data_IF_219000291416
#
_entry.id   IF_219000291416
#
_cell.length_a   1.000
_cell.length_b   1.000
_cell.length_c   1.000
_cell.angle_alpha   90.00
_cell.angle_beta   90.00
_cell.angle_gamma   90.00
#
_symmetry.space_group_name_H-M   'P 1'
#
loop_
_entity.id
_entity.type
_entity.pdbx_description
1 polymer ?
#
# COMPACT_ATOMS: atom_id res chain seq x y z
N UNK A 1 11.98 9.58 -6.79
CA UNK A 1 13.10 9.09 -6.49
C UNK A 1 11.69 8.74 -5.46
N UNK A 2 12.16 7.08 -4.48
CA UNK A 2 10.87 6.34 -3.92
C UNK A 2 10.83 7.24 -2.66
N UNK A 3 9.20 7.37 -2.59
CA UNK A 3 8.82 7.84 -1.38
C UNK A 3 8.34 6.56 -0.16
N UNK A 4 9.06 6.36 1.44
CA UNK A 4 8.16 5.51 2.25
C UNK A 4 6.69 5.86 2.12
N UNK A 5 6.23 4.67 2.18
CA UNK A 5 4.51 4.99 2.72
C UNK A 5 4.29 4.22 3.97
N UNK A 6 5.16 2.95 4.17
CA UNK A 6 5.04 2.21 5.62
C UNK A 6 6.65 1.98 5.85
N UNK A 7 7.19 2.42 6.73
CA UNK A 7 8.49 1.75 7.24
C UNK A 7 8.48 0.35 7.20
N UNK A 8 9.15 -0.34 7.12
CA UNK A 8 9.55 -1.78 7.23
C UNK A 8 9.55 -2.51 8.88
N UNK A 9 8.22 -3.50 8.83
CA UNK A 9 8.00 -3.88 10.22
C UNK A 9 7.29 -5.28 10.18
N UNK A 10 6.80 -5.88 11.57
CA UNK A 10 5.75 -7.11 11.49
C UNK A 10 4.65 -6.55 11.91
N UNK A 11 4.71 -5.87 13.01
CA UNK A 11 3.08 -5.05 13.36
C UNK A 11 2.41 -4.28 12.44
N UNK A 12 0.76 -4.74 12.90
CA UNK A 12 -0.03 -4.31 12.22
C UNK A 12 0.36 -2.53 12.39
N UNK A 13 0.03 -2.02 10.98
CA UNK A 13 0.08 -0.26 10.64
C UNK A 13 -0.52 0.14 9.53
N UNK A 14 -0.89 1.29 9.71
CA UNK A 14 -1.32 2.16 8.59
C UNK A 14 -0.47 3.02 7.90
N UNK A 15 -0.30 3.54 6.61
CA UNK A 15 0.23 4.42 6.27
C UNK A 15 -0.98 5.92 6.25
N UNK A 16 -0.01 7.07 6.17
CA UNK A 16 -1.13 8.04 5.81
C UNK A 16 -1.68 8.11 4.29
N UNK A 17 -2.63 8.61 4.06
CA UNK A 17 -3.64 8.78 3.17
C UNK A 17 -2.35 9.49 2.14
N UNK A 18 -2.75 8.67 0.58
CA UNK A 18 -1.80 8.96 -0.70
C UNK A 18 -2.81 9.29 -1.84
N UNK A 19 -2.62 10.40 -2.00
CA UNK A 19 -3.22 10.95 -3.51
C UNK A 19 -3.23 10.44 -4.48
N UNK A 20 -3.75 9.81 -5.06
CA UNK A 20 -3.19 9.41 -6.88
C UNK A 20 -4.35 10.50 -7.75
N UNK A 21 -3.79 11.64 -8.82
CA UNK A 21 -3.98 12.27 -9.37
C UNK A 21 -4.91 12.07 -10.59
N UNK A 22 -6.04 12.28 -11.06
CA UNK A 22 -6.84 12.10 -12.25
C UNK A 22 -5.21 12.27 -13.38
N UNK A 23 -5.36 11.20 -14.61
CA UNK A 23 -4.44 10.67 -15.52
C UNK A 23 -2.81 10.34 -14.94
N UNK A 24 -2.68 10.58 -13.53
CA UNK A 24 -1.36 9.72 -13.00
C UNK A 24 -1.54 8.76 -12.46
N UNK A 25 -0.70 7.87 -12.44
CA UNK A 25 -0.32 6.55 -12.10
C UNK A 25 0.69 6.59 -10.71
N UNK A 26 0.63 5.69 -9.60
CA UNK A 26 1.22 5.63 -8.93
C UNK A 26 1.86 3.68 -8.72
N UNK A 27 3.31 3.95 -8.98
CA UNK A 27 3.81 2.80 -8.17
C UNK A 27 3.90 2.32 -6.95
N UNK A 28 3.86 1.35 -6.19
CA UNK A 28 3.62 0.80 -5.25
C UNK A 28 4.41 -0.63 -5.39
N UNK A 29 5.56 -0.67 -4.16
CA UNK A 29 6.19 -2.01 -4.01
C UNK A 29 6.33 -1.92 -2.33
N UNK A 30 6.39 -3.55 -1.93
CA UNK A 30 6.81 -3.84 -0.90
C UNK A 30 8.75 -3.44 -0.77
N UNK A 31 8.93 -3.54 0.68
CA UNK A 31 10.27 -3.38 0.63
C UNK A 31 10.87 -4.50 1.97
N UNK A 32 11.83 -4.92 2.26
CA UNK A 32 12.38 -5.82 3.41
C UNK A 32 11.46 -7.02 3.43
N UNK A 33 11.00 -7.68 2.24
CA UNK A 33 9.61 -9.11 2.26
C UNK A 33 9.96 -10.30 2.72
N UNK A 34 9.56 -10.76 3.93
CA UNK A 34 9.74 -12.41 3.77
C UNK A 34 8.21 -12.93 3.40
N UNK A 35 8.40 -14.12 3.33
CA UNK A 35 7.08 -15.46 2.83
C UNK A 35 6.12 -15.02 3.42
N UNK A 36 5.57 -14.57 4.79
CA UNK A 36 4.43 -13.89 5.29
C UNK A 36 3.99 -12.42 5.07
N UNK A 37 4.70 -12.03 4.23
CA UNK A 37 4.65 -10.27 3.83
C UNK A 37 3.10 -10.47 3.23
N UNK A 38 2.38 -9.26 3.84
CA UNK A 38 0.77 -8.84 3.53
C UNK A 38 0.56 -7.43 3.53
N UNK A 39 0.02 -6.52 2.72
CA UNK A 39 -0.18 -5.22 2.88
C UNK A 39 -1.42 -5.34 1.85
N UNK A 40 -2.49 -4.87 2.64
CA UNK A 40 -3.94 -4.47 1.93
C UNK A 40 -3.73 -3.03 1.24
N UNK A 41 -4.59 -2.93 0.31
CA UNK A 41 -4.54 -1.38 -0.59
C UNK A 41 -6.12 -1.56 -0.83
N UNK A 42 -6.47 -0.42 0.35
CA UNK A 42 -7.82 0.82 0.62
C UNK A 42 -8.30 1.61 -0.24
N UNK A 43 -9.17 1.52 -0.96
CA UNK A 43 -9.38 2.85 -1.63
C UNK A 43 -10.57 4.30 -0.61
N UNK A 44 -10.41 4.97 -0.56
CA UNK A 44 -11.43 6.42 0.47
C UNK A 44 -12.45 6.22 -0.82
N UNK A 45 -13.93 5.77 0.05
CA UNK A 45 -15.27 6.34 -0.33
C UNK A 45 -15.45 7.81 -0.12
N UNK A 46 -16.75 8.40 -0.77
CA UNK A 46 -17.20 9.72 -0.48
C UNK A 46 -17.45 10.01 1.02
N UNK A 47 -17.70 9.37 1.92
CA UNK A 47 -18.02 9.12 3.12
C UNK A 47 -16.87 9.16 4.29
N UNK A 48 -15.81 8.46 3.58
CA UNK A 48 -14.48 8.56 4.38
C UNK A 48 -14.12 7.21 4.96
N UNK A 49 -15.10 6.21 4.23
CA UNK A 49 -14.54 4.93 4.62
C UNK A 49 -13.34 3.98 3.99
N UNK A 50 -13.22 2.99 4.12
CA UNK A 50 -12.15 2.70 3.49
C UNK A 50 -12.40 1.26 2.53
N UNK A 51 -12.10 0.93 1.46
CA UNK A 51 -12.66 -0.01 1.13
C UNK A 51 -11.47 -1.02 0.25
N UNK A 52 -11.36 -2.42 0.82
CA UNK A 52 -10.15 -3.24 0.00
C UNK A 52 -10.26 -3.49 -1.44
N UNK A 53 -9.32 -2.76 -2.04
CA UNK A 53 -9.47 -2.76 -3.70
C UNK A 53 -8.35 -3.91 -3.93
N UNK A 54 -6.97 -3.98 -3.00
CA UNK A 54 -6.03 -4.80 -3.31
C UNK A 54 -5.25 -5.38 -2.47
N UNK A 55 -4.37 -5.97 -2.70
CA UNK A 55 -3.06 -6.64 -2.00
C UNK A 55 -2.01 -6.63 -2.83
N UNK A 56 -0.28 -5.96 -2.11
CA UNK A 56 0.38 -6.70 -2.44
C UNK A 56 1.10 -8.00 -1.53
N UNK A 57 2.18 -8.95 -1.81
CA UNK A 57 2.07 -10.09 -1.04
C UNK A 57 3.61 -10.36 -1.44
N UNK A 58 4.31 -11.03 -0.70
CA UNK A 58 5.77 -11.89 -1.56
C UNK A 58 5.64 -12.38 -3.08
N UNK A 59 4.30 -12.87 -3.43
CA UNK A 59 4.44 -13.46 -4.63
C UNK A 59 4.08 -12.43 -5.20
N UNK A 60 3.40 -10.97 -5.13
CA UNK A 60 2.77 -10.25 -5.70
C UNK A 60 3.49 -8.54 -5.30
N UNK A 61 4.57 -8.86 -5.30
CA UNK A 61 5.34 -7.33 -4.71
C UNK A 61 5.17 -6.19 -5.27
N UNK A 62 4.71 -5.94 -6.27
CA UNK A 62 4.33 -4.58 -7.11
C UNK A 62 3.15 -4.30 -7.38
N UNK A 63 2.38 -3.20 -7.62
CA UNK A 63 1.26 -2.68 -8.66
C UNK A 63 1.34 -1.40 -8.70
N UNK A 64 0.74 -1.21 -10.06
CA UNK A 64 0.48 -0.01 -10.49
C UNK A 64 -0.76 0.52 -10.19
N UNK A 65 -1.22 1.67 -9.62
CA UNK A 65 -2.64 2.19 -9.32
C UNK A 65 -2.51 3.42 -10.46
N UNK A 66 -3.56 3.29 -11.48
CA UNK A 66 -3.73 4.18 -12.18
C UNK A 66 -5.25 4.78 -12.18
N UNK A 67 -5.97 4.33 -11.26
CA UNK A 67 -7.73 4.63 -11.16
C UNK A 67 -7.05 6.03 -10.02
N UNK A 68 -7.50 7.02 -10.05
CA UNK A 68 -7.58 8.10 -9.48
C UNK A 68 -8.18 7.65 -7.83
N UNK A 69 -7.80 9.01 -6.65
CA UNK A 69 -8.33 8.19 -5.83
C UNK A 69 -7.40 8.60 -4.43
N UNK A 70 -8.10 8.65 -3.33
CA UNK A 70 -7.24 8.39 -2.13
C UNK A 70 -6.69 6.88 -1.26
N UNK A 71 -5.99 6.82 -1.26
CA UNK A 71 -5.43 5.42 -0.67
C UNK A 71 -4.67 5.41 0.48
N UNK A 72 -5.06 4.24 1.08
CA UNK A 72 -4.26 3.66 2.01
C UNK A 72 -3.75 1.99 2.19
N UNK A 73 -2.71 2.36 3.02
CA UNK A 73 -2.06 0.96 3.10
C UNK A 73 -1.92 0.45 4.27
N UNK A 74 -1.92 -0.82 4.73
CA UNK A 74 -2.35 -1.91 5.71
C UNK A 74 -1.64 -2.68 5.77
N UNK A 75 0.01 -2.79 6.18
CA UNK A 75 0.33 -3.92 6.85
C UNK A 75 -0.22 -5.22 7.86
N UNK A 76 -0.86 -5.94 7.23
CA UNK A 76 -1.18 -7.15 8.42
C UNK A 76 -0.16 -7.64 9.82
N UNK A 77 -0.87 -8.21 10.90
CA UNK A 77 0.66 -8.57 11.70
C UNK A 77 1.09 -9.37 11.21
N UNK A 78 1.96 -10.31 11.24
CA UNK A 78 2.39 -11.23 11.21
C UNK A 78 3.73 -11.57 10.00
N UNK A 79 3.69 -10.95 9.05
CA UNK A 79 4.73 -10.71 8.16
C UNK A 79 5.51 -9.38 8.02
N UNK A 80 7.51 -9.70 8.04
CA UNK A 80 7.60 -8.08 7.62
C UNK A 80 7.82 -8.17 6.49
N UNK A 81 7.84 -6.43 6.36
CA UNK A 81 7.67 -6.07 5.32
C UNK A 81 7.20 -3.95 5.59
N UNK A 82 7.83 -3.48 4.53
CA UNK A 82 7.06 -1.83 4.34
C UNK A 82 6.85 -1.73 2.90
N UNK A 83 6.34 -0.35 2.82
CA UNK A 83 6.28 -0.21 1.35
C UNK A 83 6.49 1.44 0.87
N UNK A 84 6.84 1.85 -0.61
CA UNK A 84 7.53 2.97 -1.14
C UNK A 84 6.40 2.87 -1.90
N UNK A 85 6.73 4.11 -3.10
CA UNK A 85 6.15 4.34 -4.53
C UNK A 85 7.12 4.93 -4.86
N UNK A 86 7.59 5.30 -6.23
CA UNK A 86 7.89 5.63 -7.03
C UNK A 86 7.40 6.16 -8.04
#
# INVERSE_FOLDING_TARGET
>A
MATQLLATGSTAANSADVVVASGSSLTVALKGVDERALVFIYLKDDAGGYQRVGSLSGAKSATCITAPGTYRFSREIGGTCGVFSA
#
